data_IF_411572860059
#
_entry.id   IF_411572860059
#
_cell.length_a   1.000
_cell.length_b   1.000
_cell.length_c   1.000
_cell.angle_alpha   90.00
_cell.angle_beta   90.00
_cell.angle_gamma   90.00
#
_symmetry.space_group_name_H-M   'P 1'
#
loop_
_entity.id
_entity.type
_entity.pdbx_description
1 polymer ?
#
# COMPACT_ATOMS: atom_id res chain seq x y z
N UNK A 1 9.72 -6.59 -3.55
CA UNK A 1 8.13 -6.38 -2.77
C UNK A 1 6.57 -6.83 -3.27
N UNK A 2 6.33 -6.68 -4.69
CA UNK A 2 5.81 -7.09 -5.69
C UNK A 2 5.22 -8.30 -5.31
N UNK A 3 6.38 -9.12 -5.59
CA UNK A 3 6.16 -11.08 -5.15
C UNK A 3 6.21 -10.96 -4.09
N UNK A 4 6.55 -10.73 -2.91
CA UNK A 4 6.85 -10.94 -1.45
C UNK A 4 5.48 -10.42 -0.91
N UNK A 5 4.34 -9.41 -1.41
CA UNK A 5 3.28 -9.41 -1.41
C UNK A 5 2.32 -10.12 -1.43
N UNK A 6 2.08 -10.50 -3.17
CA UNK A 6 1.78 -11.58 -4.03
C UNK A 6 1.52 -13.06 -3.20
N UNK A 7 2.97 -13.45 -2.76
CA UNK A 7 2.58 -14.91 -1.93
C UNK A 7 2.15 -14.80 -0.63
N UNK A 8 2.37 -13.85 0.36
CA UNK A 8 1.90 -13.50 1.62
C UNK A 8 0.54 -12.98 1.51
N UNK A 9 -0.04 -12.42 0.20
CA UNK A 9 -1.88 -12.69 0.28
C UNK A 9 -2.17 -13.91 -0.33
N UNK A 10 -1.23 -14.80 -0.87
CA UNK A 10 -2.64 -16.08 -0.87
C UNK A 10 -2.04 -17.34 0.49
N UNK A 11 -0.92 -16.92 1.05
CA UNK A 11 -0.34 -17.94 2.42
C UNK A 11 -2.19 -17.71 3.80
N UNK A 12 -3.50 -17.35 3.60
CA UNK A 12 -3.95 -17.18 4.55
C UNK A 12 -4.01 -18.07 5.42
N UNK A 13 -3.04 -19.06 5.72
CA UNK A 13 -2.77 -19.41 7.48
C UNK A 13 -1.99 -18.43 8.11
N UNK A 14 -0.91 -17.78 6.99
CA UNK A 14 0.05 -16.97 8.00
C UNK A 14 -1.02 -15.59 8.34
N UNK A 15 -2.06 -14.94 7.10
CA UNK A 15 -2.43 -13.86 7.46
C UNK A 15 -3.50 -14.27 8.71
N UNK A 16 -3.93 -15.31 8.56
CA UNK A 16 -5.32 -15.56 10.26
C UNK A 16 -4.13 -15.52 10.91
N UNK A 17 -3.42 -16.35 11.22
CA UNK A 17 -2.29 -16.17 12.72
C UNK A 17 -1.77 -14.75 13.07
N UNK A 18 -1.69 -14.46 12.05
CA UNK A 18 -0.98 -13.01 12.33
C UNK A 18 -1.95 -11.98 12.31
N UNK A 19 -3.27 -12.12 12.02
CA UNK A 19 -4.10 -10.93 12.38
C UNK A 19 -5.87 -11.62 13.47
N UNK A 20 -5.54 -12.97 13.50
CA UNK A 20 -6.46 -13.42 14.80
C UNK A 20 -6.93 -12.52 16.10
N UNK A 21 -5.13 -11.94 16.77
CA UNK A 21 -5.22 -11.31 17.70
C UNK A 21 -6.23 -10.42 18.01
N UNK A 22 -5.82 -9.56 16.48
CA UNK A 22 -6.79 -8.30 16.09
C UNK A 22 -8.16 -8.02 16.38
N UNK A 23 -8.60 -9.47 16.04
CA UNK A 23 -9.77 -9.31 15.56
C UNK A 23 -10.74 -9.24 16.35
N UNK A 24 -10.55 -9.24 17.95
CA UNK A 24 -11.33 -8.59 19.05
C UNK A 24 -11.71 -6.99 18.88
N UNK A 25 -10.18 -6.56 18.66
CA UNK A 25 -10.31 -4.57 18.85
C UNK A 25 -10.50 -3.92 17.29
N UNK A 26 -10.57 -4.62 16.66
CA UNK A 26 -10.51 -4.28 14.79
C UNK A 26 -11.47 -5.09 14.27
N UNK A 27 -12.87 -3.91 14.29
CA UNK A 27 -14.22 -4.85 13.56
C UNK A 27 -13.86 -4.99 11.95
N UNK A 28 -12.83 -4.60 11.25
CA UNK A 28 -12.48 -4.90 9.84
C UNK A 28 -11.91 -5.90 9.74
N UNK A 29 -10.33 -6.16 10.77
CA UNK A 29 -10.22 -7.37 10.32
C UNK A 29 -11.09 -8.39 10.74
N UNK A 30 -11.80 -8.21 11.82
CA UNK A 30 -12.72 -9.39 12.38
C UNK A 30 -13.62 -9.42 10.79
N UNK A 31 -14.38 -8.87 10.37
CA UNK A 31 -14.84 -9.00 9.35
C UNK A 31 -14.67 -9.36 7.89
N UNK A 32 -13.31 -9.19 7.24
CA UNK A 32 -12.32 -9.81 6.64
C UNK A 32 -11.79 -11.12 6.78
N UNK A 33 -11.37 -11.23 7.92
CA UNK A 33 -10.76 -12.38 8.08
C UNK A 33 -12.08 -13.76 7.76
N UNK A 34 -13.34 -13.26 8.29
CA UNK A 34 -14.54 -13.96 8.47
C UNK A 34 -14.57 -14.52 6.97
N UNK A 35 -14.51 -13.39 6.03
CA UNK A 35 -14.63 -13.23 4.83
C UNK A 35 -13.62 -14.52 4.24
N UNK A 36 -12.43 -14.02 4.35
CA UNK A 36 -11.49 -14.83 4.06
C UNK A 36 -11.65 -16.56 4.12
N UNK A 37 -12.08 -16.92 5.34
CA UNK A 37 -12.06 -18.19 5.80
C UNK A 37 -13.68 -18.79 4.93
N UNK A 38 -14.53 -17.46 4.69
CA UNK A 38 -15.47 -18.06 3.66
C UNK A 38 -15.10 -18.46 2.40
N UNK A 39 -14.50 -17.76 2.01
CA UNK A 39 -13.92 -17.90 0.55
C UNK A 39 -13.10 -19.13 0.54
N UNK A 40 -11.87 -19.34 0.98
CA UNK A 40 -11.61 -20.50 1.83
C UNK A 40 -12.01 -21.63 1.34
N UNK A 41 -13.16 -21.64 2.21
CA UNK A 41 -14.36 -22.85 2.23
C UNK A 41 -14.82 -23.28 0.80
N UNK A 42 -15.25 -21.86 0.27
CA UNK A 42 -16.24 -22.51 -0.60
C UNK A 42 -15.43 -22.77 -2.05
N UNK A 43 -14.23 -21.95 -2.40
CA UNK A 43 -13.56 -22.62 -3.02
C UNK A 43 -12.96 -21.40 -3.91
N UNK A 44 -11.79 -20.88 -4.54
CA UNK A 44 -11.54 -19.77 -5.72
C UNK A 44 -11.72 -20.13 -7.11
N UNK A 45 -13.14 -19.24 -6.87
CA UNK A 45 -13.77 -18.82 -8.53
C UNK A 45 -12.90 -17.97 -9.57
N UNK A 46 -12.16 -17.18 -8.60
CA UNK A 46 -11.25 -16.36 -9.52
C UNK A 46 -9.69 -17.03 -9.78
N UNK A 47 -9.09 -17.63 -10.30
CA UNK A 47 -7.56 -18.01 -10.51
C UNK A 47 -6.55 -16.65 -10.20
N UNK A 48 -6.93 -15.50 -11.31
CA UNK A 48 -6.22 -14.41 -11.14
C UNK A 48 -6.23 -13.64 -10.09
N UNK A 49 -4.96 -13.15 -9.43
CA UNK A 49 -5.11 -12.16 -8.44
C UNK A 49 -4.34 -10.92 -9.24
N UNK A 50 -4.58 -9.69 -9.08
CA UNK A 50 -4.35 -8.59 -9.13
C UNK A 50 -3.71 -7.63 -8.24
N UNK A 51 -2.82 -7.93 -7.85
CA UNK A 51 -1.75 -6.43 -6.46
C UNK A 51 -1.37 -5.15 -7.58
N UNK A 52 -2.15 -4.47 -7.53
CA UNK A 52 -1.57 -2.93 -7.14
C UNK A 52 -0.86 -2.44 -6.01
N UNK A 53 0.15 -1.44 -6.27
CA UNK A 53 1.08 -1.56 -4.37
C UNK A 53 1.78 -0.46 -4.91
N UNK A 54 1.88 0.57 -3.80
CA UNK A 54 2.91 1.71 -3.45
C UNK A 54 3.90 1.07 -2.16
N UNK A 55 4.97 1.50 -2.20
CA UNK A 55 6.19 0.76 -1.54
C UNK A 55 6.86 1.85 -0.91
N UNK A 56 6.48 2.53 0.17
CA UNK A 56 7.03 3.95 0.67
C UNK A 56 8.34 3.53 1.60
N UNK A 57 9.08 4.69 1.46
CA UNK A 57 10.72 4.33 1.75
C UNK A 57 11.45 6.37 2.38
N UNK A 58 11.99 5.95 3.23
CA UNK A 58 12.74 7.32 3.80
C UNK A 58 14.34 6.56 4.02
N UNK A 59 15.12 7.99 3.58
CA UNK A 59 16.43 7.40 4.19
C UNK A 59 17.22 7.32 5.76
N UNK A 60 17.72 6.56 6.11
CA UNK A 60 18.41 6.16 7.31
C UNK A 60 19.83 6.38 7.30
N UNK A 61 20.04 7.51 8.40
CA UNK A 61 21.59 7.57 8.78
C UNK A 61 22.05 6.09 8.90
N UNK A 62 23.13 5.62 8.53
CA UNK A 62 23.74 4.22 8.83
C UNK A 62 24.57 4.55 9.59
N UNK A 63 24.55 4.42 10.83
CA UNK A 63 25.55 4.24 12.27
C UNK A 63 26.78 3.51 12.00
N UNK A 64 27.58 4.55 11.92
CA UNK A 64 29.14 4.55 11.16
C UNK A 64 30.20 5.12 12.60
N UNK A 65 30.43 4.75 13.52
CA UNK A 65 31.19 5.13 14.44
C UNK A 65 32.11 5.57 14.23
N UNK A 66 32.89 5.66 12.99
CA UNK A 66 34.61 5.71 12.88
C UNK A 66 34.70 6.55 11.97
N UNK A 67 33.51 7.46 11.58
CA UNK A 67 34.06 8.33 10.00
C UNK A 67 32.96 9.69 10.54
N UNK A 68 33.73 10.74 11.08
CA UNK A 68 32.65 11.79 11.26
C UNK A 68 33.15 12.96 9.86
N UNK A 69 33.26 12.37 8.79
CA UNK A 69 33.24 13.28 7.45
C UNK A 69 32.50 13.01 6.56
N UNK A 70 31.66 12.01 6.63
CA UNK A 70 30.05 11.85 5.79
C UNK A 70 28.98 10.74 6.37
N UNK A 71 28.28 11.65 6.44
CA UNK A 71 27.06 11.12 6.71
C UNK A 71 26.66 9.94 5.64
N UNK A 72 26.78 8.49 5.95
CA UNK A 72 26.33 7.54 4.86
C UNK A 72 24.89 7.69 5.24
N UNK A 73 23.85 6.74 3.90
CA UNK A 73 22.48 6.58 4.25
C UNK A 73 22.26 5.29 3.98
N UNK A 74 21.27 4.57 4.47
CA UNK A 74 20.23 3.51 3.65
C UNK A 74 19.04 3.49 3.48
N UNK A 75 18.28 2.96 2.58
CA UNK A 75 16.94 2.91 2.41
C UNK A 75 16.06 2.01 3.22
N UNK A 76 15.22 2.70 3.93
CA UNK A 76 14.30 2.07 4.85
C UNK A 76 12.64 2.28 4.25
N UNK A 77 12.03 1.17 4.26
CA UNK A 77 10.53 0.58 3.99
C UNK A 77 9.93 1.69 5.34
N UNK A 78 9.21 2.65 5.33
CA UNK A 78 8.51 3.38 6.13
C UNK A 78 6.51 2.20 6.34
N UNK A 79 6.05 1.72 4.70
CA UNK A 79 5.17 1.44 4.77
C UNK A 79 4.60 0.83 3.27
N UNK A 80 4.26 -0.16 3.65
CA UNK A 80 3.87 -0.81 1.81
C UNK A 80 1.80 -0.31 1.93
N UNK A 81 1.25 -0.10 0.49
CA UNK A 81 0.16 0.32 0.88
C UNK A 81 -0.25 -0.31 -0.43
N UNK A 82 -1.38 -1.24 0.08
CA UNK A 82 -2.31 -2.20 -1.21
C UNK A 82 -3.56 -1.51 -1.13
N UNK A 83 -4.21 -1.51 -2.79
CA UNK A 83 -5.53 -1.22 -2.82
C UNK A 83 -5.69 0.59 -2.96
N UNK A 84 -6.69 0.95 -2.19
CA UNK A 84 -6.74 2.59 -1.80
C UNK A 84 -5.27 3.19 -1.70
N UNK A 85 -4.64 3.57 -2.53
CA UNK A 85 -4.03 4.92 -2.61
C UNK A 85 -3.32 5.99 -3.97
N UNK A 86 -2.93 6.79 -3.39
CA UNK A 86 -3.45 7.90 -4.49
C UNK A 86 -1.76 8.27 -4.73
N UNK A 87 -1.37 9.07 -5.30
CA UNK A 87 -0.18 10.10 -5.89
C UNK A 87 0.25 9.56 -7.11
N UNK A 88 0.31 8.46 -7.89
CA UNK A 88 0.53 8.12 -8.86
C UNK A 88 0.67 9.29 -10.53
N UNK A 89 -0.83 9.68 -10.88
CA UNK A 89 -0.43 10.70 -11.55
C UNK A 89 0.00 11.87 -10.96
N UNK A 90 0.00 12.28 -9.69
CA UNK A 90 0.81 13.45 -9.14
C UNK A 90 2.19 13.75 -9.31
N UNK A 91 2.81 12.28 -9.22
CA UNK A 91 4.35 12.13 -9.23
C UNK A 91 4.60 12.09 -10.54
N UNK A 92 3.86 11.62 -11.70
CA UNK A 92 3.98 12.05 -12.94
C UNK A 92 4.09 13.15 -13.40
N UNK A 93 3.18 14.45 -12.76
CA UNK A 93 3.06 15.59 -12.86
C UNK A 93 3.94 16.92 -11.84
N UNK A 94 4.49 16.27 -10.99
CA UNK A 94 5.23 16.77 -10.10
C UNK A 94 6.72 16.68 -10.47
N UNK A 95 7.12 15.60 -11.04
CA UNK A 95 8.39 15.15 -12.19
C UNK A 95 8.48 16.58 -13.66
N UNK A 96 7.20 16.32 -14.32
CA UNK A 96 7.30 17.24 -15.11
C UNK A 96 7.45 18.66 -15.01
N UNK A 97 6.76 19.28 -13.97
CA UNK A 97 6.95 20.39 -13.25
C UNK A 97 8.61 20.97 -12.75
N UNK A 98 9.02 19.93 -12.00
CA UNK A 98 10.43 20.01 -11.21
C UNK A 98 11.50 19.99 -12.27
N UNK A 99 11.29 19.35 -13.50
CA UNK A 99 11.78 19.27 -14.66
C UNK A 99 12.45 21.14 -15.60
N UNK A 100 10.96 21.53 -15.53
CA UNK A 100 11.01 23.14 -16.13
C UNK A 100 11.22 23.77 -14.72
N UNK A 101 11.05 23.61 -13.79
CA UNK A 101 11.88 24.54 -12.70
C UNK A 101 13.56 24.42 -12.95
N UNK A 102 13.90 23.22 -12.88
CA UNK A 102 15.13 23.24 -12.47
C UNK A 102 15.65 23.44 -14.19
N UNK A 103 15.17 23.31 -15.21
CA UNK A 103 15.81 23.85 -16.37
C UNK A 103 15.97 25.68 -16.54
N UNK A 104 14.77 26.06 -15.90
CA UNK A 104 15.05 27.79 -15.44
C UNK A 104 15.98 28.05 -14.23
N UNK A 105 16.26 27.39 -13.39
CA UNK A 105 17.58 27.62 -12.55
C UNK A 105 18.84 26.93 -13.13
N UNK A 106 18.95 26.79 -14.64
CA UNK A 106 20.14 26.13 -15.30
C UNK A 106 20.93 25.01 -14.38
N UNK A 107 19.89 24.29 -14.04
CA UNK A 107 20.32 22.66 -13.57
C UNK A 107 20.30 21.86 -14.31
N UNK A 108 21.09 20.46 -14.59
CA UNK A 108 20.77 19.49 -15.54
C UNK A 108 19.80 18.72 -15.22
N UNK A 109 19.09 18.62 -16.54
CA UNK A 109 17.27 17.89 -16.57
C UNK A 109 17.48 16.90 -17.68
N UNK A 110 18.13 15.01 -16.98
CA UNK A 110 18.41 14.42 -18.09
C UNK A 110 17.56 13.04 -16.82
N UNK A 111 17.27 12.05 -17.39
CA UNK A 111 16.52 10.62 -16.86
C UNK A 111 17.45 10.22 -15.77
N UNK A 112 18.73 10.48 -15.71
CA UNK A 112 20.04 9.83 -14.72
C UNK A 112 19.93 10.70 -13.15
N UNK A 113 19.22 12.08 -13.65
CA UNK A 113 19.00 12.89 -12.57
C UNK A 113 18.03 13.13 -12.18
N UNK A 114 16.97 13.14 -12.69
CA UNK A 114 15.18 13.22 -12.72
C UNK A 114 14.49 12.14 -13.51
N UNK A 115 14.05 10.56 -12.46
CA UNK A 115 14.01 9.50 -13.11
C UNK A 115 12.57 10.15 -13.89
N UNK A 116 12.76 9.26 -14.95
CA UNK A 116 10.71 9.18 -16.19
C UNK A 116 9.73 8.52 -14.91
N UNK A 117 8.98 9.29 -15.32
CA UNK A 117 7.30 8.61 -14.13
C UNK A 117 6.39 8.38 -14.59
N UNK A 118 5.81 7.35 -14.98
CA UNK A 118 4.71 6.43 -15.29
C UNK A 118 4.08 6.10 -14.47
N UNK A 119 3.78 5.97 -12.95
CA UNK A 119 3.14 5.87 -12.21
C UNK A 119 1.54 5.69 -12.54
N UNK A 120 1.01 6.79 -13.10
CA UNK A 120 -0.58 6.26 -13.40
C UNK A 120 -0.30 5.46 -14.78
N UNK A 121 -0.07 5.82 -15.48
CA UNK A 121 0.61 4.58 -16.90
C UNK A 121 0.81 2.83 -16.48
N UNK A 122 1.42 2.81 -15.33
CA UNK A 122 1.86 1.54 -14.94
C UNK A 122 0.24 1.31 -14.25
N UNK A 123 -0.30 1.90 -13.18
CA UNK A 123 -1.92 1.49 -12.74
C UNK A 123 -2.76 1.04 -13.50
N UNK A 124 -2.80 1.85 -14.49
CA UNK A 124 -3.51 1.60 -15.75
C UNK A 124 -3.54 0.26 -16.57
N UNK A 125 -2.04 0.00 -16.97
CA UNK A 125 -1.21 -0.94 -17.24
C UNK A 125 -1.81 -2.55 -16.64
N UNK A 126 -1.53 -2.33 -15.26
CA UNK A 126 -2.35 -2.97 -14.64
C UNK A 126 -3.61 -3.45 -14.25
N UNK A 127 -4.38 -2.53 -14.76
CA UNK A 127 -5.95 -2.90 -15.14
C UNK A 127 -5.90 -3.33 -15.53
N UNK A 128 -5.79 -3.14 -16.99
CA UNK A 128 -5.55 -3.54 -18.27
C UNK A 128 -5.34 -4.69 -18.38
N UNK A 129 -4.39 -5.20 -18.17
CA UNK A 129 -3.60 -6.31 -18.07
C UNK A 129 -4.35 -7.64 -17.75
N UNK A 130 -5.20 -7.23 -16.53
CA UNK A 130 -6.05 -8.04 -15.62
C UNK A 130 -7.61 -7.88 -16.09
N UNK A 131 -8.06 -7.13 -16.76
CA UNK A 131 -8.67 -7.06 -18.20
C UNK A 131 -8.96 -7.94 -19.20
N UNK A 132 -7.80 -8.33 -19.92
CA UNK A 132 -7.52 -8.63 -20.73
C UNK A 132 -7.16 -10.42 -20.63
N UNK A 133 -7.05 -10.51 -19.58
CA UNK A 133 -7.34 -11.87 -18.35
C UNK A 133 -8.43 -12.20 -18.23
N UNK A 134 -8.97 -11.46 -17.85
CA UNK A 134 -10.43 -12.47 -18.08
C UNK A 134 -11.32 -12.53 -19.42
N UNK A 135 -10.63 -12.32 -20.23
CA UNK A 135 -10.90 -13.22 -21.63
C UNK A 135 -12.71 -12.98 -22.21
N UNK A 136 -13.00 -11.83 -21.52
CA UNK A 136 -14.40 -11.15 -22.06
C UNK A 136 -14.05 -9.42 -22.40
N UNK A 137 -14.03 -9.40 -23.85
CA UNK A 137 -14.18 -8.22 -24.53
C UNK A 137 -15.28 -7.12 -23.93
N UNK A 138 -16.53 -7.72 -23.39
CA UNK A 138 -17.64 -6.99 -23.21
C UNK A 138 -17.81 -6.72 -21.81
N UNK A 139 -17.44 -7.49 -21.06
CA UNK A 139 -16.89 -6.82 -19.78
C UNK A 139 -16.53 -5.31 -18.99
N UNK A 140 -17.45 -5.24 -18.08
CA UNK A 140 -16.86 -3.60 -17.45
C UNK A 140 -15.91 -3.91 -16.63
N UNK A 141 -14.99 -3.03 -16.26
CA UNK A 141 -14.32 -2.44 -15.12
C UNK A 141 -15.01 -1.60 -14.16
N UNK A 142 -15.23 -2.28 -13.16
CA UNK A 142 -16.16 -1.91 -12.13
C UNK A 142 -15.14 -0.99 -11.05
N UNK A 143 -15.15 0.15 -10.68
CA UNK A 143 -14.44 1.28 -9.71
C UNK A 143 -15.38 1.05 -8.65
N UNK A 144 -14.70 0.70 -7.57
CA UNK A 144 -15.59 0.94 -5.67
C UNK A 144 -14.98 1.95 -5.03
N UNK A 145 -15.61 3.19 -5.27
CA UNK A 145 -15.12 4.21 -4.57
C UNK A 145 -16.45 5.08 -4.31
N UNK A 146 -16.43 5.72 -2.49
CA UNK A 146 -17.18 6.33 -2.63
C UNK A 146 -16.95 7.66 -3.09
N UNK A 147 -18.37 8.86 -2.93
CA UNK A 147 -17.98 10.66 -4.23
C UNK A 147 -17.16 10.97 -3.84
N UNK A 148 -16.30 11.09 -2.40
CA UNK A 148 -15.12 11.31 -1.89
C UNK A 148 -13.52 10.95 -2.49
N UNK A 149 -14.19 9.65 -3.06
CA UNK A 149 -12.36 8.63 -3.56
C UNK A 149 -12.79 9.06 -4.94
N UNK A 150 -13.42 9.50 -5.74
CA UNK A 150 -13.93 10.03 -7.08
C UNK A 150 -12.82 11.22 -7.54
N UNK A 151 -11.86 10.58 -7.29
CA UNK A 151 -10.64 12.24 -7.70
C UNK A 151 -10.71 12.45 -9.07
N UNK A 152 -9.47 13.47 -8.85
CA UNK A 152 -8.83 14.16 -10.34
C UNK A 152 -7.81 13.06 -11.14
N UNK A 153 -7.20 12.43 -9.76
CA UNK A 153 -6.10 11.36 -9.92
C UNK A 153 -6.46 10.16 -10.64
N UNK A 154 -7.95 9.62 -10.59
CA UNK A 154 -8.87 8.97 -10.93
C UNK A 154 -8.77 8.75 -12.68
N UNK A 155 -9.74 9.85 -12.78
CA UNK A 155 -10.21 10.39 -13.62
C UNK A 155 -8.81 10.77 -14.97
N UNK A 156 -7.75 10.83 -14.30
CA UNK A 156 -6.82 10.15 -15.67
C UNK A 156 -6.55 8.56 -15.67
N UNK A 157 -6.35 8.09 -14.81
CA UNK A 157 -5.74 6.93 -14.62
C UNK A 157 -7.06 6.00 -15.56
N UNK A 158 -8.23 6.16 -15.54
CA UNK A 158 -9.42 5.97 -16.41
C UNK A 158 -9.17 6.10 -17.79
N UNK A 159 -9.03 7.52 -18.34
CA UNK A 159 -8.59 8.13 -19.60
C UNK A 159 -7.62 7.05 -19.99
N UNK A 160 -6.45 6.56 -19.35
CA UNK A 160 -5.17 5.79 -19.77
C UNK A 160 -5.64 4.75 -19.94
N UNK A 161 -6.74 3.57 -18.84
CA UNK A 161 -6.83 2.64 -18.75
C UNK A 161 -7.67 2.44 -20.58
N UNK A 162 -8.61 3.24 -20.81
CA UNK A 162 -9.79 3.53 -22.08
C UNK A 162 -8.77 3.68 -22.96
N UNK A 163 -7.46 4.36 -22.71
CA UNK A 163 -6.90 4.82 -24.65
C UNK A 163 -5.76 3.34 -24.80
N UNK A 164 -5.50 2.34 -23.92
CA UNK A 164 -5.06 1.21 -24.07
C UNK A 164 -5.74 0.08 -24.25
N UNK A 165 -7.19 0.19 -23.88
CA UNK A 165 -8.21 -0.65 -24.68
C UNK A 165 -8.38 -0.32 -26.27
N UNK A 166 -8.22 0.85 -26.31
CA UNK A 166 -8.66 1.35 -27.56
C UNK A 166 -7.90 1.23 -29.15
N UNK A 167 -6.67 1.27 -28.59
CA UNK A 167 -4.88 0.73 -28.84
C UNK A 167 -5.12 -0.43 -29.22
N UNK A 168 -5.68 -1.19 -28.86
CA UNK A 168 -6.36 -3.02 -29.16
C UNK A 168 -7.73 -3.19 -29.80
N UNK A 169 -7.81 -1.90 -30.17
CA UNK A 169 -9.35 -2.18 -30.68
C UNK A 169 -10.32 -2.60 -30.21
N UNK A 170 -10.48 -2.62 -28.51
CA UNK A 170 -11.58 -2.64 -27.57
C UNK A 170 -12.10 -1.20 -27.36
N UNK A 171 -13.60 -1.36 -26.61
CA UNK A 171 -14.33 -0.89 -26.01
C UNK A 171 -14.42 -0.52 -24.18
N UNK A 172 -13.30 -0.78 -23.60
CA UNK A 172 -13.79 -0.90 -22.43
C UNK A 172 -14.49 0.36 -22.01
N UNK A 173 -15.37 -0.28 -20.98
CA UNK A 173 -16.25 0.27 -20.10
C UNK A 173 -16.24 0.60 -18.71
N UNK A 174 -15.77 1.81 -17.98
CA UNK A 174 -15.83 1.56 -16.53
C UNK A 174 -16.87 2.06 -15.77
N UNK A 175 -17.37 1.67 -15.00
CA UNK A 175 -18.71 2.25 -14.39
C UNK A 175 -17.94 2.53 -12.72
N UNK A 176 -18.46 3.27 -12.04
CA UNK A 176 -18.20 3.86 -10.69
C UNK A 176 -19.49 3.47 -9.76
N UNK A 177 -19.07 2.71 -8.61
CA UNK A 177 -19.98 2.39 -7.63
C UNK A 177 -19.44 2.75 -6.36
N UNK A 178 -20.56 3.23 -5.20
CA UNK A 178 -20.15 2.90 -3.89
C UNK A 178 -20.43 1.55 -3.49
N UNK A 179 -19.33 1.20 -2.19
CA UNK A 179 -19.41 -0.14 -1.57
C UNK A 179 -20.90 -0.51 -1.09
N UNK A 180 -21.67 0.53 -0.34
CA UNK A 180 -22.97 0.13 -0.31
C UNK A 180 -24.10 -0.21 -1.27
N UNK A 181 -23.87 0.52 -2.58
CA UNK A 181 -24.96 0.42 -3.31
C UNK A 181 -24.63 -0.76 -4.54
N UNK A 182 -23.40 -1.28 -4.19
CA UNK A 182 -23.03 -2.71 -4.81
C UNK A 182 -24.19 -3.53 -4.27
N UNK A 183 -24.45 -4.04 -3.00
CA UNK A 183 -25.28 -5.55 -2.57
C UNK A 183 -26.54 -5.45 -3.55
N UNK A 184 -27.31 -3.92 -3.71
CA UNK A 184 -28.38 -3.97 -4.43
C UNK A 184 -28.34 -3.65 -5.89
N UNK A 185 -26.83 -3.46 -6.67
CA UNK A 185 -26.66 -3.20 -8.10
C UNK A 185 -26.39 -4.55 -8.27
N UNK A 186 -25.34 -5.54 -7.97
CA UNK A 186 -24.94 -6.45 -8.28
C UNK A 186 -25.61 -7.85 -7.84
N UNK A 187 -25.35 -8.49 -9.00
CA UNK A 187 -26.17 -9.94 -8.96
C UNK A 187 -25.14 -11.08 -8.85
N UNK A 188 -24.74 -12.05 -8.02
CA UNK A 188 -23.79 -13.18 -9.10
C UNK A 188 -24.79 -14.66 -9.25
N UNK A 189 -24.17 -14.65 -10.36
CA UNK A 189 -25.42 -16.33 -10.92
C UNK A 189 -24.25 -17.18 -9.70
N UNK A 190 -24.83 -17.32 -8.90
CA UNK A 190 -24.45 -18.72 -7.58
C UNK A 190 -25.21 -19.85 -8.45
N UNK A 191 -26.21 -20.10 -9.37
CA UNK A 191 -26.01 -21.44 -9.81
C UNK A 191 -25.61 -21.67 -11.07
N UNK A 192 -24.96 -20.97 -11.47
CA UNK A 192 -23.84 -20.93 -12.40
C UNK A 192 -22.31 -20.72 -12.24
N UNK A 193 -21.43 -19.93 -12.93
CA UNK A 193 -20.45 -20.14 -12.90
C UNK A 193 -20.12 -19.07 -11.98
N UNK A 194 -20.77 -18.12 -11.13
CA UNK A 194 -20.04 -17.57 -10.30
C UNK A 194 -20.13 -16.23 -10.81
N UNK A 195 -20.48 -15.36 -12.17
CA UNK A 195 -20.20 -14.58 -12.71
C UNK A 195 -20.77 -13.21 -12.01
N UNK A 196 -20.06 -12.17 -11.86
CA UNK A 196 -20.76 -10.74 -11.40
C UNK A 196 -20.98 -10.39 -12.52
N UNK A 197 -22.53 -9.42 -12.12
CA UNK A 197 -23.50 -8.88 -13.09
C UNK A 197 -23.86 -7.58 -12.84
N UNK A 198 -23.79 -6.53 -13.36
CA UNK A 198 -24.52 -5.09 -13.42
C UNK A 198 -25.50 -5.01 -14.24
N UNK A 199 -26.95 -5.39 -14.24
CA UNK A 199 -27.84 -5.60 -15.24
C UNK A 199 -27.71 -6.62 -15.72
N UNK A 200 -27.51 -6.41 -17.15
CA UNK A 200 -26.96 -7.15 -18.51
C UNK A 200 -25.53 -7.50 -18.89
N UNK A 201 -24.97 -6.69 -17.62
CA UNK A 201 -23.12 -6.80 -18.51
C UNK A 201 -22.16 -7.43 -16.83
N UNK A 202 -21.51 -8.21 -17.85
CA UNK A 202 -20.32 -8.60 -16.80
C UNK A 202 -19.78 -7.75 -16.43
N UNK A 203 -19.02 -8.28 -14.97
CA UNK A 203 -18.19 -7.33 -14.45
C UNK A 203 -16.92 -8.50 -14.71
N UNK A 204 -15.76 -7.55 -15.27
CA UNK A 204 -14.64 -8.38 -15.05
C UNK A 204 -13.45 -8.31 -14.12
N UNK A 205 -13.53 -6.85 -14.08
CA UNK A 205 -12.37 -6.33 -12.78
C UNK A 205 -13.45 -5.57 -12.22
N UNK A 206 -13.03 -5.48 -10.52
CA UNK A 206 -13.11 -4.94 -9.56
C UNK A 206 -11.97 -4.06 -8.92
N UNK A 207 -11.77 -2.76 -8.75
CA UNK A 207 -11.02 -2.08 -8.39
C UNK A 207 -11.37 -1.47 -7.36
N UNK A 208 -11.10 -1.53 -6.33
CA UNK A 208 -11.70 -0.81 -4.92
C UNK A 208 -10.34 0.50 -4.18
N UNK A 209 -11.20 1.50 -4.26
CA UNK A 209 -10.40 2.98 -3.99
C UNK A 209 -11.19 3.97 -2.98
N UNK A 210 -12.28 2.42 -2.15
CA UNK A 210 -12.04 3.32 -0.81
C UNK A 210 -11.32 1.91 1.05
N UNK A 211 -11.45 2.51 1.67
CA UNK A 211 -11.11 1.65 2.80
C UNK A 211 -12.11 1.55 3.53
N UNK A 212 -12.46 0.16 3.93
CA UNK A 212 -14.11 0.05 4.65
C UNK A 212 -13.65 -0.17 6.43
N UNK A 213 -13.11 0.44 6.95
CA UNK A 213 -12.42 0.24 8.20
C UNK A 213 -13.99 -0.04 9.18
N UNK A 214 -15.17 0.58 8.99
CA UNK A 214 -16.54 -0.42 9.57
C UNK A 214 -17.51 -0.19 8.49
N UNK A 215 -17.50 -1.56 7.94
CA UNK A 215 -18.79 -1.91 6.97
C UNK A 215 -20.11 -1.81 7.98
N UNK A 216 -21.32 -1.39 7.22
CA UNK A 216 -22.41 -1.43 7.94
C UNK A 216 -22.74 -2.87 7.05
N UNK A 217 -23.96 -3.68 7.36
CA UNK A 217 -24.38 -4.84 6.58
C UNK A 217 -24.18 -4.83 5.11
N UNK A 218 -24.75 -3.70 4.44
CA UNK A 218 -24.94 -3.64 3.11
C UNK A 218 -23.17 -3.85 2.12
N UNK A 219 -22.68 -3.09 3.15
CA UNK A 219 -21.03 -3.03 2.82
C UNK A 219 -20.73 -4.69 2.49
N UNK A 220 -20.90 -4.93 3.96
CA UNK A 220 -20.13 -6.51 4.13
C UNK A 220 -20.90 -7.36 3.03
N UNK A 221 -22.38 -7.26 2.74
CA UNK A 221 -23.07 -7.90 1.81
C UNK A 221 -22.26 -8.10 0.02
N UNK A 222 -22.02 -6.80 0.00
CA UNK A 222 -21.31 -5.91 -1.40
C UNK A 222 -20.29 -6.63 -1.23
N UNK A 223 -18.71 -6.75 -0.16
CA UNK A 223 -17.62 -7.16 -0.61
C UNK A 223 -17.67 -8.22 -0.81
N UNK A 224 -18.08 -9.55 0.10
CA UNK A 224 -19.25 -11.03 -0.13
C UNK A 224 -19.16 -11.40 -1.69
N UNK A 225 -20.16 -10.81 -1.52
CA UNK A 225 -20.64 -11.44 -3.15
C UNK A 225 -19.79 -10.99 -4.41
N UNK A 226 -18.48 -9.74 -4.17
CA UNK A 226 -17.83 -9.21 -5.19
C UNK A 226 -16.86 -10.10 -4.99
N UNK A 227 -16.18 -10.65 -3.78
CA UNK A 227 -14.91 -11.59 -3.40
C UNK A 227 -15.30 -13.06 -4.31
N UNK A 228 -16.55 -13.60 -3.82
CA UNK A 228 -17.46 -14.87 -4.28
C UNK A 228 -17.06 -15.09 -5.91
N UNK A 229 -17.07 -13.98 -6.64
CA UNK A 229 -17.42 -13.61 -8.13
C UNK A 229 -16.06 -14.54 -8.85
N UNK A 230 -16.04 -14.44 -9.76
CA UNK A 230 -15.27 -14.55 -11.03
C UNK A 230 -14.75 -13.33 -11.32
N UNK A 231 -14.63 -12.10 -11.23
CA UNK A 231 -14.15 -11.05 -11.42
C UNK A 231 -12.91 -10.80 -10.45
N UNK A 232 -11.71 -10.24 -11.30
CA UNK A 232 -10.30 -10.16 -10.81
C UNK A 232 -10.61 -9.06 -10.01
N UNK A 233 -10.41 -9.15 -8.87
CA UNK A 233 -10.35 -8.00 -7.98
C UNK A 233 -9.09 -7.14 -7.61
N UNK A 234 -8.62 -6.51 -7.27
CA UNK A 234 -7.58 -5.22 -6.88
C UNK A 234 -8.09 -4.48 -5.90
N UNK A 235 -7.85 -4.61 -4.57
CA UNK A 235 -7.62 -5.89 -3.94
C UNK A 235 -8.30 -6.94 -3.66
N UNK A 236 -8.06 -8.30 -3.78
CA UNK A 236 -8.72 -9.03 -3.44
C UNK A 236 -9.33 -9.60 -1.79
N UNK A 237 -9.75 -9.97 -0.77
CA UNK A 237 -9.50 -9.64 0.35
C UNK A 237 -8.27 -10.59 1.13
N UNK A 238 -7.39 -11.52 0.71
CA UNK A 238 -6.22 -11.87 1.06
C UNK A 238 -5.36 -10.52 0.98
N UNK A 239 -4.94 -10.20 0.01
CA UNK A 239 -4.17 -8.86 -0.01
C UNK A 239 -5.23 -7.51 0.18
N UNK A 240 -5.86 -7.57 0.89
CA UNK A 240 -6.94 -6.03 1.61
C UNK A 240 -5.80 -6.44 3.18
N UNK A 241 -5.93 -7.58 3.68
CA UNK A 241 -5.59 -8.26 4.70
C UNK A 241 -4.01 -8.10 5.16
N UNK A 242 -3.04 -8.64 3.60
CA UNK A 242 -1.70 -8.44 3.70
C UNK A 242 -1.34 -7.12 3.92
N UNK A 243 -2.07 -6.29 3.78
CA UNK A 243 -1.69 -4.44 4.12
C UNK A 243 -1.16 -4.11 5.23
N UNK A 244 -1.74 -4.83 6.19
CA UNK A 244 -1.96 -4.34 7.69
C UNK A 244 -0.94 -4.03 8.07
N UNK A 245 -0.30 -3.02 8.88
CA UNK A 245 0.71 -2.71 9.52
C UNK A 245 1.56 -4.12 10.85
N UNK A 246 0.51 -5.00 10.67
CA UNK A 246 0.82 -6.16 11.72
C UNK A 246 1.90 -7.16 10.84
N UNK A 247 1.27 -7.31 9.70
CA UNK A 247 1.28 -8.27 8.65
C UNK A 247 2.91 -7.62 8.15
N UNK A 248 3.40 -6.40 7.79
CA UNK A 248 4.42 -5.91 7.77
C UNK A 248 5.97 -5.94 8.60
N UNK A 249 4.81 -6.50 10.39
CA UNK A 249 6.08 -6.57 11.39
C UNK A 249 6.27 -7.83 11.61
N UNK A 250 5.61 -8.90 10.95
CA UNK A 250 5.53 -10.30 10.96
C UNK A 250 6.46 -10.69 9.90
N UNK A 251 6.22 -10.28 8.81
CA UNK A 251 7.00 -10.58 8.02
C UNK A 251 8.72 -9.94 8.10
N UNK A 252 8.76 -8.80 8.68
CA UNK A 252 9.93 -8.53 9.15
C UNK A 252 10.70 -9.49 10.56
N UNK A 253 10.30 -10.36 10.85
CA UNK A 253 10.62 -11.48 11.87
C UNK A 253 11.59 -12.17 11.44
N UNK A 254 12.52 -12.62 12.31
CA UNK A 254 13.41 -14.06 11.88
C UNK A 254 12.73 -14.96 11.54
N UNK A 255 12.86 -15.85 9.85
CA UNK A 255 12.08 -16.91 8.87
C UNK A 255 10.96 -16.31 8.38
N UNK A 256 10.76 -15.27 8.64
CA UNK A 256 9.42 -14.86 7.85
C UNK A 256 9.30 -15.03 6.28
N UNK A 257 10.64 -14.23 6.19
CA UNK A 257 11.16 -14.31 4.59
C UNK A 257 11.44 -15.37 4.05
N UNK A 258 12.16 -16.76 4.64
CA UNK A 258 12.39 -18.26 3.77
C UNK A 258 11.08 -18.60 3.92
N UNK A 259 9.64 -18.32 4.56
CA UNK A 259 8.98 -18.78 4.13
C UNK A 259 7.89 -18.60 2.96
N UNK A 260 8.44 -17.34 2.67
CA UNK A 260 7.95 -16.84 1.62
C UNK A 260 9.24 -16.93 -0.20
N UNK A 261 9.91 -17.15 0.71
CA UNK A 261 11.12 -17.40 -0.60
C UNK A 261 12.20 -18.90 -0.08
N UNK A 262 11.48 -20.02 0.06
CA UNK A 262 11.63 -21.54 0.00
C UNK A 262 13.29 -21.87 -0.75
N UNK A 263 12.59 -21.48 -2.29
CA UNK A 263 13.74 -21.44 -3.17
C UNK A 263 15.08 -20.83 -3.12
N UNK A 264 15.83 -22.05 -2.93
CA UNK A 264 16.94 -21.34 -2.58
C UNK A 264 18.58 -20.01 -3.67
N UNK A 265 17.27 -20.39 -4.61
CA UNK A 265 17.78 -19.69 -5.90
C UNK A 265 17.31 -18.28 -5.56
N UNK A 266 16.36 -17.77 -4.73
CA UNK A 266 15.63 -16.56 -4.31
C UNK A 266 16.02 -16.40 -2.78
N UNK A 267 17.43 -16.70 -2.16
CA UNK A 267 18.19 -15.99 -1.41
C UNK A 267 18.38 -14.87 -1.81
N UNK A 268 19.12 -14.29 -2.13
CA UNK A 268 19.51 -12.58 -2.96
C UNK A 268 18.52 -12.12 -2.60
N UNK A 269 17.08 -12.28 -2.96
CA UNK A 269 16.10 -11.30 -2.65
C UNK A 269 15.46 -11.48 -1.64
N UNK A 270 15.92 -12.27 -0.17
CA UNK A 270 15.51 -12.32 0.43
C UNK A 270 16.55 -11.03 1.80
N UNK A 271 18.09 -11.40 0.81
CA UNK A 271 19.16 -10.48 1.93
C UNK A 271 18.56 -8.80 0.99
N UNK A 272 17.96 -8.54 0.11
CA UNK A 272 17.61 -7.28 -0.10
C UNK A 272 16.26 -6.74 0.05
N UNK A 273 14.96 -7.40 0.44
CA UNK A 273 14.28 -7.35 0.98
C UNK A 273 14.43 -6.79 2.36
N UNK A 274 15.29 -7.47 3.21
CA UNK A 274 15.63 -7.43 4.42
C UNK A 274 16.41 -6.38 4.77
N UNK A 275 17.70 -6.24 3.95
CA UNK A 275 17.53 -4.99 3.69
C UNK A 275 17.48 -3.56 4.12
N UNK A 276 16.03 -3.64 3.24
CA UNK A 276 15.05 -2.62 3.27
C UNK A 276 14.28 -2.45 4.64
N UNK A 277 14.04 -3.03 5.32
CA UNK A 277 13.32 -3.38 6.68
C UNK A 277 14.00 -2.76 7.30
N UNK A 278 13.10 -1.40 8.16
CA UNK A 278 13.37 -0.81 9.52
C UNK A 278 13.46 -1.69 10.42
N UNK A 279 13.88 -1.17 11.72
CA UNK A 279 13.39 -2.42 13.00
C UNK A 279 11.80 -2.46 12.91
N UNK A 280 11.44 -3.35 13.73
CA UNK A 280 9.99 -3.79 13.80
C UNK A 280 9.69 -4.33 14.60
N UNK A 281 8.58 -4.34 15.46
CA UNK A 281 8.76 -5.21 16.98
C UNK A 281 7.33 -5.61 17.15
N UNK A 282 6.19 -6.88 17.40
CA UNK A 282 5.36 -6.82 18.49
C UNK A 282 5.57 -6.94 19.48
N UNK A 283 4.32 -6.05 20.27
CA UNK A 283 4.35 -5.99 21.26
C UNK A 283 2.92 -7.09 22.20
N UNK A 284 2.84 -8.18 21.62
CA UNK A 284 1.94 -8.80 22.34
C UNK A 284 2.61 -10.51 22.95
N UNK A 285 3.70 -10.50 22.80
CA UNK A 285 4.82 -11.77 22.92
C UNK A 285 5.03 -11.53 25.09
N UNK A 286 5.16 -12.39 25.66
CA UNK A 286 5.34 -12.58 26.97
C UNK A 286 6.81 -12.47 26.98
N UNK A 287 7.43 -12.83 26.05
CA UNK A 287 9.25 -13.34 26.01
C UNK A 287 9.89 -11.82 26.45
N UNK A 288 11.14 -12.34 26.77
CA UNK A 288 12.15 -11.64 27.33
C UNK A 288 12.56 -10.26 26.65
N UNK A 289 12.54 -10.86 25.20
CA UNK A 289 12.93 -9.83 24.19
C UNK A 289 11.75 -8.44 23.78
N UNK A 290 10.80 -8.80 24.17
CA UNK A 290 9.29 -8.15 23.57
C UNK A 290 9.04 -7.33 24.96
N UNK A 291 9.60 -7.79 26.47
CA UNK A 291 9.37 -6.57 27.58
C UNK A 291 11.02 -6.11 27.23
N UNK A 292 12.01 -6.16 26.66
CA UNK A 292 13.38 -5.54 26.95
C UNK A 292 12.84 -4.50 25.84
N UNK A 293 12.07 -4.42 24.48
CA UNK A 293 11.87 -3.46 23.66
C UNK A 293 10.88 -2.63 24.13
N UNK A 294 9.92 -3.17 24.36
CA UNK A 294 8.97 -2.14 25.27
C UNK A 294 9.70 -1.15 26.29
N UNK A 295 10.50 -1.64 27.14
CA UNK A 295 10.75 -1.01 28.27
C UNK A 295 11.70 0.10 27.92
N UNK A 296 12.59 -0.09 26.62
CA UNK A 296 13.63 0.92 25.74
C UNK A 296 12.60 1.42 25.25
N UNK A 297 11.20 1.68 24.69
CA UNK A 297 11.01 2.75 24.01
C UNK A 297 9.96 3.28 25.15
N UNK A 298 9.93 2.61 26.54
CA UNK A 298 9.55 3.77 27.83
C UNK A 298 10.42 5.13 28.03
N UNK A 299 11.62 4.30 28.11
CA UNK A 299 12.86 4.85 28.47
C UNK A 299 13.59 6.26 27.95
N UNK A 300 13.27 5.59 26.39
CA UNK A 300 14.18 6.23 24.50
C UNK A 300 13.03 6.40 24.39
N UNK A 301 11.68 7.27 23.95
CA UNK A 301 10.77 7.23 22.63
C UNK A 301 10.85 7.88 21.98
N UNK A 302 11.75 8.43 22.03
CA UNK A 302 12.29 9.75 20.94
C UNK A 302 13.03 8.45 19.67
N UNK A 303 13.20 6.96 20.08
CA UNK A 303 14.03 6.63 18.79
C UNK A 303 13.21 5.67 18.11
N UNK A 304 11.66 5.20 18.42
CA UNK A 304 10.75 4.95 18.00
C UNK A 304 9.24 5.34 17.71
N UNK A 305 8.23 4.83 16.64
CA UNK A 305 7.24 5.02 16.26
C UNK A 305 5.68 3.82 16.39
N UNK A 306 5.01 4.51 17.49
CA UNK A 306 4.28 3.49 17.98
C UNK A 306 2.92 3.64 17.14
N UNK A 307 2.85 2.84 16.19
CA UNK A 307 1.72 2.59 14.97
C UNK A 307 0.56 1.42 15.39
N UNK A 308 -0.84 1.99 15.47
CA UNK A 308 -1.87 0.46 15.13
C UNK A 308 -1.72 0.25 13.66
N UNK A 309 -2.36 -0.81 14.28
CA UNK A 309 -3.45 -1.42 12.49
C UNK A 309 -3.79 -0.73 11.93
N UNK A 310 -3.84 0.53 11.59
CA UNK A 310 -5.01 1.53 10.59
C UNK A 310 -4.77 1.79 9.57
N UNK A 311 -5.06 2.12 8.71
CA UNK A 311 -4.81 2.85 7.13
C UNK A 311 -5.28 4.48 7.25
N UNK A 312 -4.39 5.31 6.18
CA UNK A 312 -5.08 6.79 6.00
C UNK A 312 -4.48 7.76 6.69
N UNK A 313 -3.47 7.72 7.36
CA UNK A 313 -2.48 8.54 8.33
C UNK A 313 -2.99 8.85 9.31
N UNK A 314 -1.81 9.59 10.09
CA UNK A 314 -2.22 10.54 11.73
C UNK A 314 -2.55 9.46 12.36
N UNK A 315 -2.51 8.18 12.63
CA UNK A 315 -2.58 7.11 13.55
C UNK A 315 -1.73 6.98 14.67
N UNK A 316 -0.41 7.07 14.20
CA UNK A 316 0.91 7.33 14.73
C UNK A 316 0.93 7.28 16.37
N UNK A 317 1.30 7.17 16.65
CA UNK A 317 2.41 8.04 18.33
C UNK A 317 3.27 8.34 18.59
N UNK A 318 4.02 9.52 19.07
CA UNK A 318 4.89 9.97 18.82
C UNK A 318 5.70 10.06 19.79
N UNK A 319 7.55 10.29 20.61
CA UNK A 319 7.81 10.87 21.46
C UNK A 319 7.00 10.10 22.87
N UNK A 320 6.85 11.55 23.97
CA UNK A 320 6.55 11.08 25.42
C UNK A 320 5.32 10.19 25.18
N UNK A 321 4.56 10.63 24.43
CA UNK A 321 2.89 10.03 24.23
C UNK A 321 3.29 8.05 24.20
N UNK A 322 4.24 8.08 23.36
CA UNK A 322 4.50 6.42 23.86
C UNK A 322 5.02 6.17 24.68
N UNK A 323 5.67 6.21 25.53
CA UNK A 323 6.00 6.13 26.97
C UNK A 323 4.70 5.75 27.85
N UNK A 324 3.90 6.86 27.88
CA UNK A 324 2.56 7.19 28.29
C UNK A 324 1.74 6.27 27.95
N UNK A 325 1.34 5.93 26.98
CA UNK A 325 0.70 4.63 25.61
C UNK A 325 0.77 3.37 26.36
N UNK A 326 2.48 2.98 26.33
CA UNK A 326 3.19 2.12 26.64
C UNK A 326 2.79 1.09 28.29
N UNK A 327 2.51 2.06 29.22
CA UNK A 327 2.47 2.41 30.45
C UNK A 327 1.05 1.82 30.59
N UNK A 328 0.34 2.36 29.84
CA UNK A 328 -0.92 2.20 30.18
C UNK A 328 -1.90 1.00 29.28
N UNK A 329 -1.40 0.51 28.07
CA UNK A 329 -1.81 0.06 27.48
C UNK A 329 -2.41 -1.67 28.69
N UNK A 330 -3.60 -2.55 27.85
CA UNK A 330 -3.84 -3.69 27.99
C UNK A 330 -2.81 -4.90 27.04
N UNK A 331 -2.87 -6.30 27.49
CA UNK A 331 -2.17 -6.84 26.70
C UNK A 331 -2.62 -6.96 25.05
N UNK A 332 -4.05 -6.51 24.71
CA UNK A 332 -5.21 -6.84 23.93
C UNK A 332 -4.43 -4.93 22.68
N UNK A 333 -4.29 -4.37 23.75
CA UNK A 333 -3.73 -2.94 23.30
C UNK A 333 -2.47 -3.10 22.59
N UNK A 334 -1.44 -3.14 23.05
CA UNK A 334 -0.22 -4.35 22.70
C UNK A 334 -0.37 -5.07 21.65
N UNK A 335 -1.23 -6.25 21.84
CA UNK A 335 -1.37 -6.97 20.35
C UNK A 335 -1.54 -6.35 18.93
N UNK A 336 -2.30 -5.27 19.14
CA UNK A 336 -2.87 -3.94 18.26
C UNK A 336 -2.44 -3.19 17.90
N UNK A 337 -1.24 -2.80 18.41
CA UNK A 337 -0.11 -2.14 17.64
C UNK A 337 1.57 -2.80 17.55
N UNK A 338 2.05 -2.18 16.86
CA UNK A 338 3.94 -2.49 16.39
C UNK A 338 4.41 -1.40 16.80
N UNK A 339 5.52 -1.80 17.65
CA UNK A 339 6.93 -0.69 17.88
C UNK A 339 7.55 -0.75 15.71
N UNK A 340 8.02 0.72 15.28
CA UNK A 340 8.48 0.38 14.80
C UNK A 340 10.02 1.86 14.91
N UNK A 341 11.05 1.15 14.33
CA UNK A 341 12.28 2.45 14.57
C UNK A 341 12.26 3.55 14.07
N UNK A 342 12.38 4.48 14.64
CA UNK A 342 12.41 6.11 14.18
C UNK A 342 13.79 6.20 13.14
N UNK A 343 13.05 6.87 11.79
CA UNK A 343 13.77 6.86 10.73
C UNK A 343 14.54 8.55 11.01
N UNK A 344 15.60 8.28 10.84
CA UNK A 344 16.53 9.73 10.83
C UNK A 344 17.05 9.99 9.07
N UNK A 345 16.11 10.73 8.26
CA UNK A 345 16.33 10.74 7.04
C UNK A 345 17.19 11.72 6.84
N UNK A 346 17.36 11.94 5.20
CA UNK A 346 18.31 13.24 4.91
C UNK A 346 17.56 14.61 5.43
N UNK A 347 18.07 15.22 5.91
CA UNK A 347 17.69 16.71 5.71
C UNK A 347 18.26 17.82 4.53
N UNK A 348 17.21 18.28 4.17
CA UNK A 348 17.37 18.93 2.83
C UNK A 348 16.71 20.61 3.16
N UNK A 349 17.56 21.60 2.30
CA UNK A 349 16.00 22.76 2.73
C UNK A 349 15.25 23.25 1.10
N UNK A 350 14.38 23.30 1.11
CA UNK A 350 13.34 23.10 0.04
C UNK A 350 11.91 24.67 0.57
N UNK A 351 11.31 25.23 -0.83
CA UNK A 351 10.40 25.75 -0.54
C UNK A 351 9.19 24.99 -0.50
N UNK A 352 8.00 25.30 0.71
CA UNK A 352 6.55 24.10 0.52
C UNK A 352 6.42 25.25 -0.10
N UNK A 353 4.99 25.12 -0.60
CA UNK A 353 4.52 25.88 -1.80
C UNK A 353 2.61 25.05 -1.32
N UNK A 354 1.84 25.56 -0.05
CA UNK A 354 0.36 25.54 -0.35
C UNK A 354 -0.45 25.69 -0.95
N UNK A 355 -1.88 25.47 -1.05
CA UNK A 355 -2.77 26.12 -1.40
C UNK A 355 -3.30 26.90 -0.55
N UNK A 356 -3.47 28.25 -1.02
CA UNK A 356 -3.45 29.86 -0.04
C UNK A 356 -3.15 30.19 0.96
N UNK A 357 -1.76 29.64 1.18
CA UNK A 357 -0.77 30.06 2.54
C UNK A 357 0.65 30.67 1.76
N UNK A 358 1.38 31.32 2.87
CA UNK A 358 2.69 31.79 1.71
C UNK A 358 3.48 30.93 1.38
N UNK A 359 4.93 31.11 0.68
CA UNK A 359 6.08 30.16 0.49
C UNK A 359 6.42 29.90 1.87
N UNK A 360 7.02 28.89 1.95
CA UNK A 360 8.15 28.56 3.42
C UNK A 360 8.85 27.90 2.79
N UNK A 361 9.98 28.95 3.34
CA UNK A 361 11.33 27.60 2.74
C UNK A 361 11.75 27.13 4.41
N UNK A 362 12.54 26.01 4.59
CA UNK A 362 12.61 25.52 5.45
C UNK A 362 13.49 24.01 5.48
N UNK A 363 14.00 23.74 6.84
CA UNK A 363 14.13 22.50 6.49
C UNK A 363 13.22 21.21 6.45
N UNK A 364 13.48 20.44 5.81
CA UNK A 364 12.48 18.98 5.44
C UNK A 364 13.18 17.90 4.98
N UNK A 365 12.31 17.12 5.22
CA UNK A 365 12.28 15.64 4.91
C UNK A 365 11.22 15.06 4.37
N UNK A 366 11.95 13.79 3.03
CA UNK A 366 11.03 13.54 2.05
C UNK A 366 10.89 12.02 2.31
N UNK A 367 9.98 11.59 1.59
CA UNK A 367 9.49 10.30 1.34
C UNK A 367 9.56 9.83 0.41
N UNK A 368 9.71 8.47 -0.15
CA UNK A 368 10.11 8.08 -1.66
C UNK A 368 8.88 7.12 -1.94
N UNK A 369 8.35 7.02 -2.62
CA UNK A 369 6.82 6.58 -2.56
C UNK A 369 7.40 5.13 -3.92
N UNK A 370 7.75 3.87 -4.43
CA UNK A 370 7.55 3.50 -5.90
C UNK A 370 6.04 2.44 -5.97
N UNK A 371 6.17 2.72 -7.19
CA UNK A 371 4.80 1.81 -7.62
C UNK A 371 5.21 0.58 -8.37
N UNK A 372 4.11 -0.64 -8.00
CA UNK A 372 4.11 -1.59 -8.65
C UNK A 372 2.62 -2.39 -9.12
N UNK A 373 2.80 -3.24 -9.84
CA UNK A 373 1.67 -4.16 -10.15
C UNK A 373 2.07 -5.84 -10.46
N UNK A 374 1.52 -6.50 -9.59
CA UNK A 374 1.43 -7.80 -9.98
C UNK A 374 0.52 -8.76 -10.31
N UNK A 375 0.69 -9.28 -11.43
CA UNK A 375 -0.59 -10.40 -11.86
C UNK A 375 -0.20 -11.61 -11.37
N UNK A 376 -0.91 -12.46 -10.79
CA UNK A 376 -0.62 -14.14 -10.85
C UNK A 376 -1.74 -14.83 -10.59
N UNK A 377 -1.06 -16.35 -11.48
CA UNK A 377 -1.70 -17.38 -11.36
C UNK A 377 -1.79 -17.84 -10.02
N UNK A 378 -2.98 -18.07 -9.23
CA UNK A 378 -3.05 -18.21 -7.52
C UNK A 378 -2.79 -19.71 -7.39
N UNK A 379 -3.70 -20.39 -8.05
CA UNK A 379 -3.09 -22.03 -8.03
C UNK A 379 -2.23 -22.72 -7.90
N UNK A 380 -1.43 -21.85 -9.06
CA UNK A 380 0.03 -22.59 -9.23
C UNK A 380 1.23 -21.04 -8.95
N UNK A 381 0.97 -20.29 -8.16
CA UNK A 381 1.51 -18.98 -7.54
C UNK A 381 2.62 -19.20 -8.87
N UNK A 382 1.80 -18.91 -9.88
CA UNK A 382 2.56 -18.70 -10.89
C UNK A 382 2.64 -16.90 -11.36
N UNK A 383 3.90 -15.86 -11.22
CA UNK A 383 3.56 -14.44 -11.52
C UNK A 383 3.50 -14.85 -13.24
N UNK A 384 2.41 -13.98 -13.70
CA UNK A 384 2.18 -13.77 -15.09
C UNK A 384 2.73 -11.94 -15.37
N UNK A 385 2.81 -11.21 -14.74
CA UNK A 385 3.15 -10.12 -14.76
C UNK A 385 3.61 -9.32 -13.32
N UNK A 386 4.89 -8.67 -13.43
CA UNK A 386 5.72 -8.38 -12.37
C UNK A 386 6.45 -6.87 -12.63
N UNK A 387 5.63 -5.75 -12.30
CA UNK A 387 6.26 -4.60 -13.31
C UNK A 387 6.58 -3.42 -12.05
N UNK A 388 7.50 -2.93 -11.91
CA UNK A 388 7.62 -1.58 -10.84
C UNK A 388 8.32 -0.27 -12.20
N UNK A 389 7.49 0.76 -12.02
CA UNK A 389 7.53 2.03 -12.67
C UNK A 389 7.04 3.32 -12.35
N UNK A 390 7.38 4.14 -12.64
CA UNK A 390 7.23 5.58 -11.41
C UNK A 390 7.10 5.50 -10.17
N UNK A 391 7.11 6.40 -9.31
CA UNK A 391 7.50 7.39 -8.02
C UNK A 391 6.43 8.17 -7.65
N UNK A 392 6.97 8.54 -6.46
CA UNK A 392 6.44 9.58 -6.01
C UNK A 392 7.19 10.11 -4.83
N UNK A 393 7.57 11.22 -4.56
CA UNK A 393 7.90 11.96 -3.41
C UNK A 393 6.98 12.62 -2.42
N UNK A 394 7.00 12.32 -1.20
CA UNK A 394 6.50 13.51 -0.13
C UNK A 394 7.19 14.12 1.01
N UNK A 395 7.00 15.52 0.69
CA UNK A 395 8.03 16.72 1.45
C UNK A 395 7.39 16.89 2.42
N UNK A 396 8.04 17.11 3.81
CA UNK A 396 7.87 17.70 4.60
C UNK A 396 8.20 18.52 5.62
N UNK A 397 8.19 19.53 6.31
CA UNK A 397 9.18 20.33 7.54
C UNK A 397 9.40 19.08 8.09
N UNK A 398 10.88 19.24 7.98
CA UNK A 398 11.95 18.67 9.12
C UNK A 398 11.02 17.88 10.45
N UNK A 399 10.65 19.37 11.18
CA UNK A 399 9.77 19.50 12.80
C UNK A 399 8.55 18.88 12.44
N UNK A 400 7.65 18.38 11.48
CA UNK A 400 6.72 17.60 11.82
C UNK A 400 6.72 16.09 11.61
N UNK A 401 5.68 15.64 12.23
CA UNK A 401 5.80 14.28 13.06
C UNK A 401 4.65 13.57 11.42
N UNK A 402 3.77 14.13 11.00
CA UNK A 402 2.61 13.51 9.84
C UNK A 402 2.79 14.37 8.97
N UNK A 403 3.27 13.61 7.72
CA UNK A 403 2.85 14.63 6.14
C UNK A 403 1.94 13.98 5.17
N UNK A 404 0.99 13.60 5.56
CA UNK A 404 -0.42 13.66 4.83
C UNK A 404 -0.50 14.89 3.87
N UNK A 405 -0.37 14.81 2.54
CA UNK A 405 -0.84 15.90 1.76
C UNK A 405 -1.98 16.34 1.72
N UNK A 406 -2.92 15.74 0.92
CA UNK A 406 -4.36 15.97 1.99
C UNK A 406 -4.78 16.74 2.96
N UNK A 407 -4.08 16.00 4.03
CA UNK A 407 -4.28 16.56 5.13
C UNK A 407 -3.82 17.98 5.43
N UNK A 408 -2.81 18.81 4.46
CA UNK A 408 -2.30 19.62 4.76
C UNK A 408 -0.54 20.03 5.07
N UNK A 409 -0.15 18.48 5.49
CA UNK A 409 1.28 18.20 6.81
C UNK A 409 2.34 18.15 5.94
N UNK A 410 2.24 17.87 4.98
CA UNK A 410 3.39 17.25 3.19
C UNK A 410 2.78 18.63 2.20
N UNK A 411 3.90 18.57 1.34
CA UNK A 411 3.79 18.41 -0.02
C UNK A 411 4.01 17.65 -1.04
N UNK A 412 3.52 17.49 -2.37
CA UNK A 412 3.95 16.05 -2.94
C UNK A 412 5.39 16.97 -4.17
N UNK A 413 5.99 15.82 -4.20
CA UNK A 413 7.54 16.39 -4.99
C UNK A 413 8.02 15.26 -5.77
N UNK A 414 9.50 15.80 -6.23
CA UNK A 414 10.01 14.53 -7.44
C UNK A 414 11.53 14.26 -7.06
N UNK A 415 12.29 13.60 -7.27
CA UNK A 415 13.85 13.82 -6.43
C UNK A 415 14.57 13.83 -7.77
N UNK A 416 15.60 14.44 -7.10
CA UNK A 416 16.78 14.44 -7.95
C UNK A 416 17.91 13.84 -7.08
N UNK A 417 18.69 13.51 -8.08
CA UNK A 417 19.58 12.55 -8.07
C UNK A 417 20.68 12.82 -8.08
N UNK A 418 21.74 12.36 -7.09
CA UNK A 418 23.08 12.98 -6.70
C UNK A 418 24.17 12.26 -7.01
#
# INVERSE_FOLDING_TARGET
MNLLYFRVSQDHAFLIETLEPLAETSFHIRVWLELLREIQSEGIHQPISLILMRSDYMSHIKNNEHEIKKMDYELKQVEINIGPYGGAAHGGHMTKFHRKMMEKAGRRVKSDSMPDNEGAEQLAEGLYEAWKLFKNPNAIVLIVADTMNRTYEMSQIDQILIQLAKNDNYKLKIVNLALHECDKRLTLDEAGDFSLHLGDQIVGVVHFKTFCFHPNKAQKDSRRKIERSTAIKCPDVGSDLSNMKKVQQAIAMPGTLERFFPDPNEAEMIVELRASFAGMWGLGNEDEDTKNIINDAIENPGNYVLKPSKEGGGNNTWGDEIAEKLKAFTKKQLEAHILMQRLKPIVGKNYLVYAHRDVVYTDTTSELSTFGYLLGDVPNMKVLHNVSKGHMMRTKPESVNEGGVEAGGGVHDSPYLI
#
